data_IF_979313047990
#
_entry.id   IF_979313047990
#
_cell.length_a   1.000
_cell.length_b   1.000
_cell.length_c   1.000
_cell.angle_alpha   90.00
_cell.angle_beta   90.00
_cell.angle_gamma   90.00
#
_symmetry.space_group_name_H-M   'P 1'
#
loop_
_entity.id
_entity.type
_entity.pdbx_description
1 polymer ?
#
# COMPACT_ATOMS: atom_id res chain seq x y z
N UNK A 1 -7.13 -25.07 14.88
CA UNK A 1 -5.52 -24.92 14.52
C UNK A 1 -5.70 -23.81 13.38
N UNK A 2 -5.60 -22.52 13.91
CA UNK A 2 -5.91 -21.43 12.65
C UNK A 2 -4.58 -20.60 12.82
N UNK A 3 -3.43 -21.00 13.06
CA UNK A 3 -2.10 -20.67 13.69
C UNK A 3 -1.12 -20.59 12.47
N UNK A 4 -1.17 -21.18 10.99
CA UNK A 4 -0.12 -21.86 10.11
C UNK A 4 -0.61 -21.43 8.87
N UNK A 5 -1.41 -20.21 8.46
CA UNK A 5 -1.78 -19.90 7.62
C UNK A 5 -1.01 -18.64 7.25
N UNK A 6 -0.02 -18.46 5.86
CA UNK A 6 0.58 -17.62 5.64
C UNK A 6 -0.69 -16.66 4.67
N UNK A 7 -0.41 -15.11 4.67
CA UNK A 7 -0.83 -14.14 3.86
C UNK A 7 -0.47 -13.72 2.93
N UNK A 8 -1.01 -13.57 1.86
CA UNK A 8 -0.26 -12.55 0.52
C UNK A 8 -0.99 -11.36 0.97
N UNK A 9 0.15 -10.39 0.73
CA UNK A 9 0.01 -9.17 1.15
C UNK A 9 0.48 -8.61 -0.36
N UNK A 10 -0.14 -7.36 -0.14
CA UNK A 10 0.37 -6.39 -1.52
C UNK A 10 0.46 -5.25 -0.78
N UNK A 11 1.69 -4.48 -1.52
CA UNK A 11 2.21 -3.29 -0.91
C UNK A 11 2.59 -2.30 -2.08
N UNK A 12 2.28 -1.31 -2.01
CA UNK A 12 2.26 -0.24 -2.93
C UNK A 12 2.97 1.04 -2.42
N UNK A 13 3.58 1.53 -1.15
CA UNK A 13 4.38 2.60 -0.95
C UNK A 13 5.32 2.34 -0.05
N UNK A 14 6.00 2.44 1.29
CA UNK A 14 6.93 3.14 1.66
C UNK A 14 7.99 1.33 2.31
N UNK A 15 7.13 0.15 2.12
CA UNK A 15 7.42 -1.10 2.19
C UNK A 15 7.63 -1.75 1.15
N UNK A 16 7.96 -0.69 -0.10
CA UNK A 16 8.32 -2.01 -1.28
C UNK A 16 10.04 -1.68 -1.62
N UNK A 17 10.41 -2.60 -2.43
CA UNK A 17 11.87 -2.21 -2.06
C UNK A 17 12.51 -0.95 -3.22
N UNK A 18 13.75 -0.56 -1.99
CA UNK A 18 13.76 0.80 -2.54
C UNK A 18 13.73 1.99 -1.56
N UNK A 19 12.75 1.12 -1.17
CA UNK A 19 11.57 3.01 -0.17
C UNK A 19 11.81 3.02 1.53
N UNK A 20 11.85 3.81 2.34
CA UNK A 20 11.92 3.57 3.46
C UNK A 20 11.91 2.67 4.84
N UNK A 21 10.89 1.94 4.57
CA UNK A 21 10.37 0.86 5.39
C UNK A 21 11.11 -0.64 4.96
N UNK A 22 11.56 -0.78 3.83
CA UNK A 22 11.63 -2.07 3.05
C UNK A 22 12.80 -2.80 4.15
N UNK A 23 13.34 -1.99 4.73
CA UNK A 23 13.68 -2.70 5.97
C UNK A 23 13.24 -3.78 6.87
N UNK A 24 11.85 -3.40 7.28
CA UNK A 24 10.71 -4.45 8.02
C UNK A 24 10.88 -5.50 6.93
N UNK A 25 10.43 -5.33 5.78
CA UNK A 25 10.39 -6.59 5.21
C UNK A 25 12.00 -7.33 4.78
N UNK A 26 12.82 -6.96 4.44
CA UNK A 26 14.31 -7.43 4.44
C UNK A 26 14.62 -8.28 5.72
N UNK A 27 14.27 -7.82 7.10
CA UNK A 27 14.46 -8.58 7.99
C UNK A 27 13.52 -9.68 7.89
N UNK A 28 12.60 -9.53 7.66
CA UNK A 28 11.38 -10.89 8.09
C UNK A 28 11.82 -11.85 6.54
N UNK A 29 12.61 -11.48 5.86
CA UNK A 29 12.88 -12.31 4.83
C UNK A 29 13.94 -12.95 5.10
N UNK A 30 15.11 -12.53 6.17
CA UNK A 30 15.77 -13.38 6.53
C UNK A 30 15.82 -14.15 7.30
N UNK A 31 14.51 -14.14 7.91
CA UNK A 31 14.06 -14.59 9.30
C UNK A 31 12.68 -15.83 8.88
N UNK A 32 12.75 -15.85 7.20
CA UNK A 32 11.89 -16.90 7.17
C UNK A 32 10.34 -16.28 7.06
N UNK A 33 10.03 -14.95 7.59
CA UNK A 33 8.86 -14.77 7.86
C UNK A 33 8.39 -14.11 6.57
N UNK A 34 8.62 -13.90 5.49
CA UNK A 34 8.48 -13.01 4.74
C UNK A 34 9.11 -13.75 3.32
N UNK A 35 8.41 -13.58 2.03
CA UNK A 35 9.04 -13.88 0.92
C UNK A 35 8.10 -12.82 -0.50
N UNK A 36 9.26 -12.41 -0.86
CA UNK A 36 8.47 -11.78 -2.69
C UNK A 36 8.01 -12.86 -3.55
N UNK A 37 6.61 -12.57 -3.78
CA UNK A 37 6.29 -13.59 -4.95
C UNK A 37 6.73 -12.68 -6.24
N UNK A 38 6.47 -11.71 -6.77
CA UNK A 38 6.00 -10.91 -7.61
C UNK A 38 5.82 -9.37 -7.41
N UNK A 39 6.43 -8.64 -8.32
CA UNK A 39 5.57 -7.44 -9.14
C UNK A 39 4.00 -7.60 -9.40
N UNK A 40 3.07 -6.63 -9.04
CA UNK A 40 1.79 -6.88 -9.13
C UNK A 40 1.30 -5.38 -9.22
N UNK A 41 -0.28 -5.19 -10.06
CA UNK A 41 -0.90 -4.46 -10.08
C UNK A 41 -2.30 -4.74 -9.26
N UNK A 42 -3.22 -3.36 -8.49
CA UNK A 42 -4.57 -3.66 -8.39
C UNK A 42 -5.14 -4.32 -9.53
N UNK A 43 -6.18 -5.18 -9.50
CA UNK A 43 -6.83 -5.23 -10.28
C UNK A 43 -8.60 -4.59 -10.73
N UNK A 44 -8.62 -3.54 -10.25
CA UNK A 44 -9.46 -2.53 -10.11
C UNK A 44 -8.59 -0.98 -9.89
N UNK A 45 -9.00 -0.06 -9.95
CA UNK A 45 -8.57 1.35 -9.82
C UNK A 45 -8.70 1.73 -8.13
N UNK A 46 -7.73 2.20 -7.96
CA UNK A 46 -8.15 2.73 -6.30
C UNK A 46 -7.45 4.21 -6.10
N UNK A 47 -7.93 5.05 -5.35
CA UNK A 47 -7.08 6.14 -5.26
C UNK A 47 -5.92 6.13 -4.73
N UNK A 48 -4.91 6.09 -4.91
CA UNK A 48 -3.54 6.39 -4.05
C UNK A 48 -3.20 7.54 -4.36
N UNK A 49 -2.99 8.54 -2.81
CA UNK A 49 -1.99 9.55 -2.50
C UNK A 49 -1.21 9.91 -1.98
N UNK A 50 -0.67 11.25 -1.97
CA UNK A 50 0.54 11.50 -0.92
C UNK A 50 0.31 12.38 0.10
N UNK A 51 -0.31 11.92 1.46
CA UNK A 51 -0.71 12.60 2.66
C UNK A 51 1.12 13.71 3.04
N UNK A 52 0.77 13.96 4.32
CA UNK A 52 1.71 14.59 5.42
C UNK A 52 2.78 13.30 6.18
N UNK A 53 3.60 14.18 5.50
CA UNK A 53 5.25 13.68 5.62
C UNK A 53 5.32 12.51 4.80
N UNK A 54 4.90 13.05 3.21
CA UNK A 54 5.36 12.41 2.41
C UNK A 54 4.79 10.54 2.14
N UNK A 55 3.61 10.41 3.40
CA UNK A 55 3.26 9.49 3.43
C UNK A 55 2.56 9.17 2.41
N UNK A 56 2.32 7.69 1.86
CA UNK A 56 1.44 7.04 0.79
C UNK A 56 0.12 6.73 1.60
N UNK A 57 -0.95 6.63 1.05
CA UNK A 57 -2.45 6.25 1.47
C UNK A 57 -3.31 5.94 0.41
N UNK A 58 -3.30 4.73 0.42
CA UNK A 58 -4.49 3.79 -0.79
C UNK A 58 -5.77 4.33 0.54
N UNK A 59 -6.99 4.39 -0.78
CA UNK A 59 -8.07 4.94 0.04
C UNK A 59 -8.82 3.63 -0.65
N UNK A 60 -10.15 3.05 0.01
CA UNK A 60 -11.15 2.12 -0.05
C UNK A 60 -12.56 2.89 -0.90
N UNK A 61 -12.10 3.30 -2.03
CA UNK A 61 -12.95 3.36 -2.88
C UNK A 61 -12.88 3.17 -4.58
N UNK A 62 -13.28 1.72 -4.84
CA UNK A 62 -12.80 0.59 -5.84
C UNK A 62 -13.68 1.84 -7.42
N UNK A 63 -12.59 1.60 -8.53
CA UNK A 63 -13.17 2.49 -9.42
C UNK A 63 -12.94 3.64 -9.74
N UNK A 64 -12.52 4.06 -8.49
CA UNK A 64 -11.92 5.29 -8.49
C UNK A 64 -10.19 5.40 -8.76
N UNK A 65 -9.59 6.63 -9.29
CA UNK A 65 -8.00 6.58 -8.86
C UNK A 65 -7.45 6.15 -10.30
N UNK A 66 -6.90 5.15 -10.17
CA UNK A 66 -5.67 4.49 -10.94
C UNK A 66 -5.29 2.86 -10.63
N UNK A 67 -4.92 2.50 -11.53
CA UNK A 67 -4.60 0.98 -10.92
C UNK A 67 -3.11 1.22 -10.36
N UNK A 68 -2.76 0.70 -9.32
CA UNK A 68 -2.03 0.92 -8.68
C UNK A 68 -0.66 -0.02 -8.42
N UNK A 69 0.18 -0.10 -8.62
CA UNK A 69 1.52 -0.64 -8.82
C UNK A 69 2.09 -1.13 -7.97
N UNK A 70 2.70 -2.43 -7.21
CA UNK A 70 3.07 -2.33 -6.12
C UNK A 70 3.87 -4.13 -6.31
N UNK A 71 4.28 -4.07 -4.90
CA UNK A 71 4.88 -5.72 -4.90
C UNK A 71 3.97 -6.89 -4.18
N UNK A 72 4.03 -8.01 -4.46
CA UNK A 72 3.45 -9.41 -4.27
C UNK A 72 4.17 -9.83 -2.67
N UNK A 73 4.15 -10.41 -1.79
CA UNK A 73 4.40 -10.61 -0.63
C UNK A 73 3.17 -11.72 0.23
N UNK A 74 4.55 -13.10 0.48
CA UNK A 74 3.67 -14.09 1.45
C UNK A 74 4.58 -13.72 3.05
N UNK A 75 3.92 -13.33 3.61
CA UNK A 75 3.91 -13.36 5.27
C UNK A 75 3.48 -14.62 6.02
N UNK A 76 4.36 -14.93 7.06
CA UNK A 76 3.94 -15.41 8.22
C UNK A 76 3.48 -15.02 8.95
N UNK A 77 1.78 -15.67 9.61
CA UNK A 77 1.55 -14.72 10.89
C UNK A 77 2.46 -14.23 11.60
N UNK A 78 3.73 -14.51 12.29
CA UNK A 78 4.46 -13.76 12.84
C UNK A 78 5.01 -12.51 12.23
N UNK A 79 5.06 -12.58 10.68
CA UNK A 79 5.36 -11.23 9.73
C UNK A 79 4.59 -10.34 9.56
N UNK A 80 3.15 -10.78 9.79
CA UNK A 80 1.92 -10.19 9.57
C UNK A 80 1.56 -9.04 10.64
N UNK A 81 2.04 -9.78 11.87
CA UNK A 81 1.85 -9.17 13.50
C UNK A 81 2.84 -7.67 13.29
N UNK A 82 4.01 -8.03 12.50
CA UNK A 82 5.12 -6.95 12.15
C UNK A 82 4.90 -6.08 11.68
N UNK A 83 4.21 -6.30 10.67
CA UNK A 83 3.79 -4.88 9.30
C UNK A 83 2.53 -4.59 9.95
N UNK A 84 1.79 -5.38 10.77
CA UNK A 84 0.24 -4.70 11.26
C UNK A 84 0.56 -3.62 12.31
N UNK A 85 1.78 -3.73 13.41
CA UNK A 85 2.38 -3.48 14.17
C UNK A 85 2.88 -1.91 13.27
N UNK A 86 3.61 -1.93 12.26
CA UNK A 86 4.14 -0.48 12.04
C UNK A 86 3.19 0.12 10.96
N UNK A 87 2.18 -0.44 10.60
CA UNK A 87 1.00 0.23 9.64
C UNK A 87 -0.02 0.99 10.63
N UNK A 88 0.00 0.75 12.07
CA UNK A 88 -0.30 0.84 13.17
C UNK A 88 -1.62 0.83 13.00
N UNK A 89 -2.60 -0.60 12.80
CA UNK A 89 -3.65 -1.32 12.76
C UNK A 89 -4.72 -1.05 13.60
N UNK A 90 -4.07 -1.32 14.98
CA UNK A 90 -4.65 -1.37 15.82
C UNK A 90 -4.62 0.35 16.74
N UNK A 91 -4.18 1.04 15.99
CA UNK A 91 -4.15 2.64 16.25
C UNK A 91 -4.90 3.39 15.45
N UNK A 92 -5.78 2.95 14.29
CA UNK A 92 -6.75 3.64 13.50
C UNK A 92 -5.62 4.06 12.28
N UNK A 93 -4.34 3.98 11.95
CA UNK A 93 -3.48 4.43 11.06
C UNK A 93 -4.08 3.94 9.55
N UNK A 94 -3.96 2.44 9.57
CA UNK A 94 -4.40 2.13 8.29
C UNK A 94 -5.56 0.62 9.09
N UNK A 95 -6.05 -0.08 7.61
CA UNK A 95 -6.83 -1.27 7.85
C UNK A 95 -6.55 -2.22 7.12
N UNK A 96 -6.05 -3.44 7.37
CA UNK A 96 -5.91 -4.16 6.49
C UNK A 96 -7.22 -4.69 5.85
N UNK A 97 -7.32 -4.82 4.80
CA UNK A 97 -8.12 -5.44 4.22
C UNK A 97 -7.82 -6.09 2.63
N UNK A 98 -8.90 -7.10 2.05
CA UNK A 98 -8.97 -7.92 1.35
C UNK A 98 -8.63 -7.07 -0.47
N UNK A 99 -8.27 -6.99 -1.40
CA UNK A 99 -8.23 -6.60 -2.91
C UNK A 99 -7.62 -7.67 -3.64
N UNK A 100 -8.32 -7.47 -4.87
CA UNK A 100 -7.38 -8.55 -6.11
C UNK A 100 -6.37 -7.41 -6.68
N UNK A 101 -5.29 -8.44 -6.99
CA UNK A 101 -4.12 -8.33 -7.61
C UNK A 101 -3.86 -8.95 -8.68
N UNK A 102 -2.98 -8.39 -9.78
CA UNK A 102 -2.95 -8.66 -10.86
C UNK A 102 -1.22 -8.93 -10.80
N UNK A 103 -0.38 -10.06 -10.88
CA UNK A 103 0.77 -10.09 -10.84
C UNK A 103 1.51 -9.90 -12.28
N UNK A 104 2.10 -8.94 -12.47
CA UNK A 104 3.10 -9.03 -13.25
C UNK A 104 3.99 -9.68 -13.94
N UNK A 105 3.95 -10.40 -14.91
CA UNK A 105 4.98 -11.54 -15.74
C UNK A 105 5.42 -10.95 -16.60
N UNK A 106 6.66 -10.59 -16.32
CA UNK A 106 7.47 -10.32 -17.10
C UNK A 106 7.83 -11.24 -18.35
N UNK A 107 6.70 -10.93 -19.43
CA UNK A 107 7.13 -12.17 -21.02
C UNK A 107 5.84 -12.04 -21.71
N UNK A 108 5.23 -10.49 -21.85
CA UNK A 108 4.97 -10.72 -23.15
C UNK A 108 5.27 -8.96 -23.73
N UNK A 109 6.31 -9.13 -24.70
CA UNK A 109 6.36 -8.51 -26.03
C UNK A 109 4.92 -8.33 -26.93
N UNK A 110 4.90 -7.22 -26.84
CA UNK A 110 4.15 -6.55 -28.16
C UNK A 110 2.73 -7.43 -28.84
N UNK A 111 2.41 -8.17 -28.08
CA UNK A 111 0.53 -8.59 -28.98
C UNK A 111 -0.57 -7.64 -27.91
N UNK A 112 -1.12 -6.45 -28.63
CA UNK A 112 -2.26 -5.99 -27.85
C UNK A 112 -3.22 -7.37 -27.85
N UNK A 113 -3.48 -7.86 -26.18
CA UNK A 113 -4.89 -8.25 -26.49
C UNK A 113 -6.18 -7.34 -25.99
N UNK A 114 -7.00 -6.99 -27.08
CA UNK A 114 -8.30 -6.10 -27.46
C UNK A 114 -9.01 -6.41 -26.38
N UNK A 115 -8.55 -6.93 -25.00
CA UNK A 115 -9.50 -6.59 -23.73
C UNK A 115 -8.28 -6.74 -22.53
N UNK A 116 -7.49 -5.99 -22.07
CA UNK A 116 -6.57 -5.69 -20.67
C UNK A 116 -7.36 -6.20 -19.69
N UNK A 117 -8.41 -5.70 -19.43
CA UNK A 117 -9.46 -5.60 -18.19
C UNK A 117 -10.14 -7.35 -18.02
N UNK A 118 -10.23 -7.91 -19.25
CA UNK A 118 -10.18 -9.52 -19.01
C UNK A 118 -9.45 -10.62 -18.56
N UNK A 119 -7.82 -9.74 -19.51
CA UNK A 119 -6.72 -10.49 -18.95
C UNK A 119 -6.60 -10.08 -17.56
N UNK A 120 -6.39 -9.10 -16.80
CA UNK A 120 -6.64 -8.76 -15.70
C UNK A 120 -7.11 -9.51 -14.75
N UNK A 121 -8.86 -9.98 -15.13
CA UNK A 121 -9.75 -10.49 -14.32
C UNK A 121 -9.20 -12.09 -14.39
N UNK A 122 -8.72 -12.93 -15.11
CA UNK A 122 -8.45 -14.16 -15.11
C UNK A 122 -7.16 -14.39 -14.55
N UNK A 123 -6.55 -13.48 -14.21
CA UNK A 123 -5.01 -13.64 -13.50
C UNK A 123 -4.96 -13.06 -12.23
N UNK A 124 -6.07 -12.67 -11.57
CA UNK A 124 -6.11 -11.63 -10.38
C UNK A 124 -6.08 -12.53 -9.04
N UNK A 125 -5.34 -12.68 -8.27
CA UNK A 125 -5.00 -13.34 -6.98
C UNK A 125 -5.98 -12.54 -5.72
N UNK A 126 -6.42 -12.55 -4.80
CA UNK A 126 -6.85 -11.76 -3.69
C UNK A 126 -5.80 -11.91 -2.79
N UNK A 127 -5.17 -10.56 -2.80
CA UNK A 127 -4.33 -10.65 -1.52
C UNK A 127 -5.02 -9.73 -0.46
N UNK A 128 -4.34 -9.17 0.74
CA UNK A 128 -4.65 -7.93 1.74
C UNK A 128 -3.56 -6.73 1.13
N UNK A 129 -4.03 -5.84 1.78
CA UNK A 129 -3.32 -4.60 1.94
C UNK A 129 -4.20 -3.43 2.54
N UNK A 130 -2.65 -2.56 3.30
CA UNK A 130 -3.17 -1.84 3.86
C UNK A 130 -3.85 -0.46 3.68
N UNK A 131 -5.29 -0.32 3.59
CA UNK A 131 -6.01 1.00 3.74
C UNK A 131 -5.96 2.61 4.42
N UNK A 132 -5.99 3.48 3.89
CA UNK A 132 -6.14 4.68 5.27
C UNK A 132 -7.38 4.27 5.33
N UNK A 133 -7.65 4.50 6.86
CA UNK A 133 -8.28 3.91 7.94
C UNK A 133 -9.86 5.15 7.75
N UNK A 134 -11.02 4.16 7.37
CA UNK A 134 -12.34 4.63 7.06
C UNK A 134 -12.59 6.09 7.55
N UNK A 135 -11.67 6.86 8.91
CA UNK A 135 -12.49 7.94 9.58
C UNK A 135 -11.42 9.36 9.06
N UNK A 136 -11.02 9.34 8.28
CA UNK A 136 -10.39 10.04 7.33
C UNK A 136 -9.79 10.00 6.12
N UNK A 137 -10.41 8.85 5.30
CA UNK A 137 -9.72 8.64 4.37
C UNK A 137 -10.36 9.11 2.89
N UNK A 138 -11.89 9.85 2.97
CA UNK A 138 -12.29 10.15 1.67
C UNK A 138 -12.01 11.84 1.83
N UNK A 139 -11.57 11.93 2.97
CA UNK A 139 -11.16 13.74 2.96
C UNK A 139 -10.00 13.78 2.57
N UNK A 140 -8.80 12.35 2.71
CA UNK A 140 -7.58 12.69 2.24
C UNK A 140 -7.97 12.59 0.50
N UNK A 141 -8.67 11.68 0.11
CA UNK A 141 -9.17 11.59 -1.10
C UNK A 141 -9.58 13.28 -1.89
N UNK A 142 -10.46 13.72 -1.40
CA UNK A 142 -10.76 15.59 -1.33
C UNK A 142 -9.87 16.28 -1.09
N UNK A 143 -9.04 15.90 -0.39
CA UNK A 143 -7.86 16.84 -0.09
C UNK A 143 -6.47 17.10 -1.26
N UNK A 144 -6.68 15.44 -1.92
CA UNK A 144 -6.10 15.76 -3.05
C UNK A 144 -6.50 15.97 -4.32
N UNK A 145 -7.74 16.23 -3.98
CA UNK A 145 -8.25 16.87 -5.57
C UNK A 145 -8.97 15.68 -6.56
N UNK A 146 -8.84 14.54 -5.57
CA UNK A 146 -9.46 14.20 -6.35
C UNK A 146 -8.61 13.17 -7.34
N UNK A 147 -7.37 13.42 -7.69
CA UNK A 147 -6.39 12.94 -7.72
C UNK A 147 -5.50 11.62 -7.31
N UNK A 148 -5.62 10.15 -8.12
CA UNK A 148 -4.52 9.17 -7.82
C UNK A 148 -3.69 8.83 -8.60
N UNK A 149 -2.19 8.31 -7.76
CA UNK A 149 -1.31 7.92 -8.97
C UNK A 149 -1.43 6.77 -8.96
N UNK A 150 -0.27 6.17 -9.82
CA UNK A 150 -0.58 4.77 -10.73
C UNK A 150 0.58 3.96 -9.96
N UNK A 151 1.60 4.43 -9.20
CA UNK A 151 2.66 4.29 -8.20
C UNK A 151 3.26 5.09 -7.23
N UNK A 152 3.69 4.71 -6.05
CA UNK A 152 4.54 5.51 -5.33
C UNK A 152 5.68 5.48 -5.64
N UNK A 153 6.31 6.79 -6.26
CA UNK A 153 7.89 6.66 -6.72
C UNK A 153 8.53 7.32 -5.95
N UNK A 154 10.08 7.24 -5.90
CA UNK A 154 11.35 8.01 -5.41
C UNK A 154 10.64 9.72 -5.42
N UNK A 155 10.30 10.13 -6.14
CA UNK A 155 10.19 11.49 -6.17
C UNK A 155 9.47 11.91 -4.88
N UNK A 156 7.94 10.60 -4.96
CA UNK A 156 7.02 11.19 -3.86
C UNK A 156 7.45 10.70 -2.48
N UNK A 157 8.75 9.67 -2.24
CA UNK A 157 9.41 9.25 -1.47
C UNK A 157 10.72 10.42 -0.94
N UNK A 158 10.90 11.48 -1.73
CA UNK A 158 12.26 12.00 -1.49
C UNK A 158 12.16 13.05 -0.35
N UNK A 159 10.67 13.57 0.30
CA UNK A 159 10.51 14.16 1.52
C UNK A 159 10.04 13.38 2.41
N UNK A 160 9.90 11.84 2.54
CA UNK A 160 9.82 11.00 3.92
C UNK A 160 10.08 11.59 4.89
N UNK A 161 9.29 11.74 5.68
CA UNK A 161 10.14 11.91 7.17
C UNK A 161 9.47 10.47 8.06
N UNK A 162 10.84 9.68 8.62
CA UNK A 162 10.68 8.80 9.14
C UNK A 162 9.79 8.62 10.74
N UNK A 163 9.22 8.08 11.50
CA UNK A 163 8.39 8.14 12.80
C UNK A 163 9.60 8.92 13.93
N UNK A 164 10.73 8.40 14.00
CA UNK A 164 11.86 8.95 14.67
C UNK A 164 12.56 10.28 14.55
N UNK A 165 12.07 10.86 12.81
CA UNK A 165 12.75 12.37 13.03
C UNK A 165 11.78 13.25 13.13
N UNK A 166 10.19 12.70 13.15
CA UNK A 166 9.19 13.69 13.18
C UNK A 166 9.09 14.45 15.06
N UNK A 167 8.34 15.46 14.81
CA UNK A 167 8.24 16.66 15.82
C UNK A 167 7.81 15.84 17.03
N UNK A 168 8.36 15.57 18.27
CA UNK A 168 7.83 15.31 19.27
C UNK A 168 6.79 15.17 19.87
N UNK A 169 5.95 16.31 19.66
CA UNK A 169 4.70 16.16 20.17
C UNK A 169 3.54 16.22 18.83
N UNK A 170 3.90 15.59 18.10
CA UNK A 170 3.09 14.97 16.67
C UNK A 170 2.33 14.06 16.76
N UNK A 171 0.92 13.50 16.76
CA UNK A 171 0.75 11.77 16.48
C UNK A 171 0.58 12.04 14.60
N UNK A 172 0.55 10.40 14.60
CA UNK A 172 0.15 10.19 13.21
C UNK A 172 -0.90 10.82 12.87
N UNK A 173 -2.20 10.58 13.59
CA UNK A 173 -3.39 11.10 13.23
C UNK A 173 -3.54 12.87 13.57
N UNK A 174 -2.59 13.10 14.21
CA UNK A 174 -2.35 14.58 14.59
C UNK A 174 -2.13 15.36 12.91
N UNK A 175 -1.32 14.43 12.74
CA UNK A 175 -0.14 14.76 11.04
C UNK A 175 -1.56 15.29 10.02
N UNK A 176 -2.27 14.25 10.08
CA UNK A 176 -3.18 13.61 9.10
C UNK A 176 -4.41 14.71 9.09
N UNK A 177 -4.75 15.11 10.37
CA UNK A 177 -5.67 16.21 10.85
C UNK A 177 -5.19 17.50 10.35
N UNK A 178 -4.29 18.07 10.87
CA UNK A 178 -3.86 19.04 10.31
C UNK A 178 -3.15 19.24 8.88
N UNK A 179 -3.05 18.18 7.84
CA UNK A 179 -2.88 18.06 6.74
C UNK A 179 -4.81 18.31 6.00
N UNK A 180 -5.85 17.78 6.40
CA UNK A 180 -6.92 17.70 5.97
C UNK A 180 -7.31 19.51 6.47
N UNK A 181 -6.77 20.19 7.78
CA UNK A 181 -7.44 21.11 8.17
C UNK A 181 -6.72 22.14 7.01
N UNK A 182 -5.55 22.06 6.50
CA UNK A 182 -4.81 22.79 5.93
C UNK A 182 -5.65 23.98 4.79
N UNK A 183 -5.28 24.81 4.26
CA UNK A 183 -5.82 25.01 3.02
C UNK A 183 -5.31 24.61 1.37
N UNK A 184 -6.08 24.13 0.70
CA UNK A 184 -5.47 23.74 -0.80
C UNK A 184 -4.61 24.72 -1.56
#
# INVERSE_FOLDING_TARGET
MEGDRTALVFVYGTLKRGFPNYSLLDDLIRDGDATFVAAGRTASPFPLVVGPLSIPFLIRLPGSGRRVYGEIYTLSPRGLVRVDDLEGTHRGHYERLTLAVVPVTSGRDGAEADNEEAAAAAGAVEAEAYFAHRTYAEDMWRRNGERGLGSYSEEDAREYVRPEDRLPDTTFLGEVRRFLASPS
#
